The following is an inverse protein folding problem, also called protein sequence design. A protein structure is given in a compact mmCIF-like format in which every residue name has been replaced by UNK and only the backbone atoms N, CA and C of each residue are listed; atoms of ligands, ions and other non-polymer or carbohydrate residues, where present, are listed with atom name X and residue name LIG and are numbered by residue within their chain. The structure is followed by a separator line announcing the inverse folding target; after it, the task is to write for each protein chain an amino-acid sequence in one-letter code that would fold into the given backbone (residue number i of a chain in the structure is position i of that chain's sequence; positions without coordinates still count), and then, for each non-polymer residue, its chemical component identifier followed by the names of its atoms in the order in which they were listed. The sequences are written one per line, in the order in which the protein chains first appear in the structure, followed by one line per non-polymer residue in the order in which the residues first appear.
data_IF_127398697548
#
_entry.id   IF_127398697548
#
_cell.length_a   1.000
_cell.length_b   1.000
_cell.length_c   1.000
_cell.angle_alpha   90.00
_cell.angle_beta   90.00
_cell.angle_gamma   90.00
#
_symmetry.space_group_name_H-M   'P 1'
#
loop_
_entity.id
_entity.type
_entity.pdbx_description
1 polymer ?
#
# COMPACT_ATOMS: atom_id res chain seq x y z
N UNK A 1 -9.33 -2.32 -8.11
CA UNK A 1 -8.84 -2.42 -7.23
C UNK A 1 -10.16 -2.14 -6.25
N UNK A 2 -10.78 -1.19 -5.91
CA UNK A 2 -12.23 -1.01 -5.07
C UNK A 2 -13.58 -2.39 -5.00
N UNK A 3 -13.53 -3.11 -6.34
CA UNK A 3 -14.27 -3.68 -6.55
C UNK A 3 -13.39 -5.44 -5.47
N UNK A 4 -12.05 -5.05 -5.69
CA UNK A 4 -11.87 -6.89 -4.75
C UNK A 4 -11.75 -6.72 -3.62
N UNK A 5 -11.33 -5.24 -2.93
CA UNK A 5 -11.78 -4.57 -1.59
C UNK A 5 -13.00 -5.23 -1.10
N UNK A 6 -14.09 -4.60 -1.79
CA UNK A 6 -15.34 -4.88 -1.37
C UNK A 6 -15.91 -6.50 -1.28
N UNK A 7 -15.40 -7.03 -2.42
CA UNK A 7 -15.49 -8.19 -2.22
C UNK A 7 -14.73 -9.39 -1.20
N UNK A 8 -13.75 -8.88 -0.75
CA UNK A 8 -13.09 -9.30 0.17
C UNK A 8 -13.50 -9.17 1.68
N UNK A 9 -14.04 -7.97 1.90
CA UNK A 9 -14.61 -7.55 2.92
C UNK A 9 -15.75 -8.23 3.32
N UNK A 10 -16.76 -8.81 2.41
CA UNK A 10 -17.64 -9.38 2.08
C UNK A 10 -17.58 -11.15 2.72
N UNK A 11 -16.67 -10.96 1.97
CA UNK A 11 -16.26 -13.02 1.91
C UNK A 11 -15.50 -13.14 3.29
N UNK A 12 -14.94 -12.20 4.03
CA UNK A 12 -14.10 -12.30 5.44
C UNK A 12 -15.19 -11.95 6.06
N UNK A 13 -16.49 -11.22 6.09
CA UNK A 13 -17.50 -10.96 7.02
C UNK A 13 -16.93 -10.09 7.72
N UNK A 14 -15.97 -8.82 7.31
CA UNK A 14 -14.80 -7.55 8.15
C UNK A 14 -15.29 -6.64 6.94
N UNK A 15 -16.42 -5.68 7.26
CA UNK A 15 -16.09 -4.34 6.56
C UNK A 15 -14.94 -3.44 7.04
N UNK A 16 -14.76 -3.62 8.02
CA UNK A 16 -13.32 -2.63 8.62
C UNK A 16 -12.31 -3.56 8.51
N UNK A 17 -11.54 -4.44 7.81
CA UNK A 17 -10.74 -4.83 7.38
C UNK A 17 -9.89 -3.98 6.48
N UNK A 18 -8.41 -3.69 7.17
CA UNK A 18 -7.89 -2.73 6.85
C UNK A 18 -6.43 -3.31 5.15
N UNK A 19 -6.40 -2.46 4.11
CA UNK A 19 -5.27 -2.76 3.18
C UNK A 19 -4.34 -1.66 3.29
N UNK A 20 -3.60 -2.66 3.41
CA UNK A 20 -2.01 -1.65 3.04
C UNK A 20 -2.01 -1.99 1.88
N UNK A 21 -1.32 -0.92 1.03
CA UNK A 21 -0.56 -1.52 -0.31
C UNK A 21 0.23 -0.19 -0.77
N UNK A 22 1.46 -0.87 -1.23
CA UNK A 22 2.52 0.03 -1.55
C UNK A 22 2.29 0.48 -2.86
N UNK A 23 2.88 1.45 -2.68
CA UNK A 23 3.11 2.60 -4.02
C UNK A 23 4.28 1.42 -5.38
N UNK A 24 4.20 1.31 -6.41
CA UNK A 24 5.09 1.53 -7.36
C UNK A 24 6.58 1.90 -7.27
N UNK A 25 7.81 1.52 -7.09
CA UNK A 25 8.61 2.12 -7.46
C UNK A 25 8.84 3.35 -8.57
N UNK A 26 8.91 4.98 -8.55
CA UNK A 26 8.40 5.70 -9.48
C UNK A 26 10.27 5.48 -10.71
N UNK A 27 11.02 4.77 -10.26
CA UNK A 27 12.15 4.46 -10.88
C UNK A 27 12.18 3.23 -11.63
N UNK A 28 11.50 2.68 -10.88
CA UNK A 28 11.52 1.12 -12.08
C UNK A 28 10.77 1.02 -13.03
N UNK A 29 11.32 0.11 -14.64
CA UNK A 29 11.19 0.04 -15.75
C UNK A 29 9.49 -0.02 -16.46
N UNK A 30 8.61 0.43 -15.29
CA UNK A 30 7.32 -0.30 -15.35
C UNK A 30 6.52 1.42 -16.01
N UNK A 31 5.66 0.58 -16.82
CA UNK A 31 5.39 1.88 -17.61
C UNK A 31 3.70 2.29 -16.62
N UNK A 32 3.73 3.65 -17.15
CA UNK A 32 2.48 4.31 -16.08
C UNK A 32 2.22 4.57 -14.52
N UNK A 33 3.47 4.18 -14.06
CA UNK A 33 3.54 4.21 -12.68
C UNK A 33 3.08 4.93 -12.01
N UNK A 34 3.79 6.41 -12.87
CA UNK A 34 3.11 7.66 -12.07
C UNK A 34 1.42 7.48 -12.07
N UNK A 35 0.56 7.09 -12.83
CA UNK A 35 -0.50 7.12 -13.16
C UNK A 35 -1.31 6.05 -12.15
N UNK A 36 -0.34 5.13 -11.69
CA UNK A 36 -0.93 3.75 -11.22
C UNK A 36 -1.05 4.25 -9.55
N UNK A 37 0.12 4.77 -9.08
CA UNK A 37 0.14 5.50 -7.63
C UNK A 37 -0.59 6.59 -7.74
N UNK A 38 -0.93 7.37 -8.83
CA UNK A 38 -2.00 8.88 -8.62
C UNK A 38 -3.40 8.23 -8.50
N UNK A 39 -3.75 6.58 -8.71
CA UNK A 39 -4.87 5.82 -8.38
C UNK A 39 -5.05 5.17 -7.63
N UNK A 40 -3.60 4.65 -7.10
CA UNK A 40 -3.47 4.36 -5.20
C UNK A 40 -4.21 5.11 -4.40
N UNK A 41 -2.92 6.60 -4.33
CA UNK A 41 -3.47 7.81 -3.31
C UNK A 41 -4.96 7.91 -3.92
N UNK A 42 -5.36 8.03 -4.95
CA UNK A 42 -7.11 8.75 -5.21
C UNK A 42 -8.15 7.00 -4.34
N UNK A 43 -7.83 5.92 -4.39
CA UNK A 43 -8.51 4.85 -4.04
C UNK A 43 -8.37 5.33 -2.10
N UNK A 44 -6.85 5.28 -1.55
CA UNK A 44 -6.93 5.10 -0.11
C UNK A 44 -7.45 6.73 0.45
N UNK A 45 -7.97 7.46 -0.62
CA UNK A 45 -8.94 8.90 0.14
C UNK A 45 -10.25 8.45 0.21
N UNK A 46 -10.55 7.62 -1.05
CA UNK A 46 -11.65 7.54 -1.14
C UNK A 46 -12.39 6.17 -0.66
N UNK A 47 -11.60 5.69 0.07
CA UNK A 47 -11.74 3.97 0.42
C UNK A 47 -11.31 3.64 2.26
N UNK A 48 -12.44 3.96 2.81
CA UNK A 48 -12.06 4.02 4.13
C UNK A 48 -11.06 2.65 4.69
N UNK A 49 -10.15 2.81 5.45
CA UNK A 49 -9.50 1.72 5.80
C UNK A 49 -8.72 1.64 5.16
N UNK A 50 -8.31 1.99 3.42
CA UNK A 50 -7.15 1.78 2.72
C UNK A 50 -6.29 2.49 2.64
N UNK A 51 -4.87 2.54 3.02
CA UNK A 51 -3.39 2.80 3.25
C UNK A 51 -2.50 2.67 2.34
N UNK A 52 -1.82 3.77 1.62
CA UNK A 52 -0.57 3.53 0.57
C UNK A 52 0.20 3.44 1.54
N UNK A 53 1.19 2.91 1.14
CA UNK A 53 2.45 2.98 1.68
C UNK A 53 3.30 3.18 0.55
N UNK A 54 4.31 4.39 1.04
CA UNK A 54 5.66 4.93 -0.08
C UNK A 54 6.54 4.29 -0.10
N UNK A 55 7.10 4.61 -1.21
CA UNK A 55 8.16 3.62 -1.69
C UNK A 55 9.70 4.17 -2.26
N UNK A 56 9.25 5.16 -2.75
CA UNK A 56 9.69 6.42 -3.50
C UNK A 56 11.23 6.66 -2.87
N UNK A 57 11.64 6.71 -1.18
CA UNK A 57 12.96 6.74 -0.56
C UNK A 57 13.27 5.12 -0.71
N UNK A 58 12.62 3.92 -1.28
CA UNK A 58 13.57 3.16 -0.58
C UNK A 58 14.68 2.56 -1.81
N UNK A 59 15.47 1.63 -1.81
CA UNK A 59 16.43 1.46 -2.83
C UNK A 59 15.50 0.49 -3.53
N UNK A 60 16.16 1.02 -4.98
CA UNK A 60 15.31 -0.03 -6.37
C UNK A 60 16.41 -0.84 -6.86
N UNK A 61 16.30 -2.30 -7.53
CA UNK A 61 16.80 -2.47 -8.63
C UNK A 61 16.08 -2.52 -10.07
N UNK A 62 16.31 -2.66 -11.06
CA UNK A 62 15.90 -2.09 -12.34
C UNK A 62 14.17 -2.64 -12.38
N UNK A 63 13.98 -3.89 -11.92
CA UNK A 63 12.25 -3.88 -11.78
C UNK A 63 11.70 -4.42 -10.52
N UNK A 64 12.60 -5.03 -9.53
CA UNK A 64 12.06 -5.47 -8.09
C UNK A 64 13.09 -4.77 -7.04
N UNK A 65 12.25 -5.12 -6.13
CA UNK A 65 12.82 -4.76 -4.78
C UNK A 65 14.03 -5.62 -4.41
N UNK A 66 14.80 -5.85 -4.82
CA UNK A 66 16.22 -6.44 -4.06
C UNK A 66 16.22 -6.94 -2.71
N UNK A 67 17.08 -8.08 -2.00
CA UNK A 67 16.78 -8.12 -0.41
C UNK A 67 16.59 -7.27 -0.14
N UNK A 68 17.55 -6.12 0.27
CA UNK A 68 17.72 -4.95 1.54
C UNK A 68 16.00 -4.16 1.29
N UNK A 69 16.38 -3.90 0.10
CA UNK A 69 14.76 -2.91 -0.11
C UNK A 69 13.67 -3.73 0.76
N UNK A 70 13.54 -5.01 -0.04
CA UNK A 70 12.06 -5.47 0.45
C UNK A 70 12.12 -5.85 2.09
N UNK A 71 13.22 -5.92 3.03
CA UNK A 71 13.16 -5.88 4.31
C UNK A 71 12.90 -4.36 4.74
N UNK A 72 13.41 -3.37 4.29
CA UNK A 72 12.88 -2.09 4.29
C UNK A 72 11.44 -1.68 3.81
N UNK A 73 10.94 -2.14 2.95
CA UNK A 73 9.69 -2.19 2.62
C UNK A 73 8.94 -2.82 3.63
N UNK A 74 9.09 -4.12 4.11
CA UNK A 74 8.39 -4.95 5.22
C UNK A 74 8.29 -3.70 6.67
N UNK A 75 9.39 -3.00 6.82
CA UNK A 75 9.54 -2.02 8.30
C UNK A 75 8.74 -0.82 7.91
N UNK A 76 8.78 -0.28 6.80
CA UNK A 76 7.05 0.75 6.00
C UNK A 76 5.78 0.59 6.41
N UNK A 77 5.77 -1.27 5.65
CA UNK A 77 4.45 -2.00 6.09
C UNK A 77 4.36 -2.09 7.67
N UNK A 78 5.38 -2.51 8.30
CA UNK A 78 5.00 -2.57 9.67
C UNK A 78 4.33 -0.96 10.29
N UNK A 79 5.36 -0.06 9.92
CA UNK A 79 5.05 1.29 10.61
C UNK A 79 3.70 1.95 10.53
N UNK A 80 3.56 1.61 8.98
CA UNK A 80 2.11 1.97 8.41
C UNK A 80 1.01 0.88 9.71
N UNK A 81 0.86 -0.29 9.68
CA UNK A 81 0.58 -0.87 10.46
C UNK A 81 -0.30 -0.24 11.93
N UNK A 82 1.55 -0.30 12.44
CA UNK A 82 1.40 0.59 13.62
C UNK A 82 0.74 1.97 14.57
N UNK A 83 1.25 2.50 13.01
CA UNK A 83 0.31 4.12 13.22
C UNK A 83 -1.02 4.08 13.16
N UNK A 84 -1.61 2.65 12.22
CA UNK A 84 -3.24 3.00 12.14
C UNK A 84 -3.66 2.20 13.46
N UNK A 85 -3.01 1.20 13.75
CA UNK A 85 -3.25 0.97 15.64
C UNK A 85 -3.23 1.45 16.73
N UNK A 86 -2.39 2.77 16.53
CA UNK A 86 -1.92 3.36 17.77
C UNK A 86 -3.85 4.56 17.44
N UNK A 87 -3.95 5.00 15.91
CA UNK A 87 -4.92 5.72 15.84
C UNK A 87 -6.38 5.45 16.09
N UNK A 88 -6.51 3.96 16.32
CA UNK A 88 -8.20 3.16 16.82
C UNK A 88 -8.04 3.16 18.18
N UNK A 89 -6.65 3.71 19.32
CA UNK A 89 -6.90 3.09 20.75
C UNK A 89 -7.44 4.98 21.11
N UNK A 90 -8.66 4.23 21.84
CA UNK A 90 -9.30 5.70 22.88
C UNK A 90 -8.46 7.00 23.77
#
# INVERSE_FOLDING_TARGET
MRRLIAEIRLNFKNQSLRWFISEQHPAAIWKNVAEINGALRTLARTETGVFVVPTAHLPYERTHFGTKSTLLLGEEFAKAYSLQRRNDRP
#
